data_IF_157128612827
#
_entry.id   IF_157128612827
#
_cell.length_a   1.000
_cell.length_b   1.000
_cell.length_c   1.000
_cell.angle_alpha   90.00
_cell.angle_beta   90.00
_cell.angle_gamma   90.00
#
_symmetry.space_group_name_H-M   'P 1'
#
loop_
_entity.id
_entity.type
_entity.pdbx_description
1 polymer ?
#
# COMPACT_ATOMS: atom_id res chain seq x y z
N UNK A 1 -14.54 -50.51 -25.31
CA UNK A 1 -14.58 -49.15 -25.06
C UNK A 1 -12.76 -48.59 -25.23
N UNK A 2 -11.88 -48.97 -26.90
CA UNK A 2 -10.71 -48.91 -26.31
C UNK A 2 -10.60 -47.50 -26.22
N UNK A 3 -10.35 -46.87 -25.35
CA UNK A 3 -10.31 -44.96 -25.59
C UNK A 3 -8.50 -45.61 -26.09
N UNK A 4 -8.11 -44.33 -26.83
CA UNK A 4 -6.91 -44.34 -27.37
C UNK A 4 -5.99 -43.13 -26.66
N UNK A 5 -4.93 -43.36 -26.19
CA UNK A 5 -3.82 -43.05 -25.11
C UNK A 5 -3.23 -42.00 -26.60
N UNK A 6 -3.18 -40.64 -25.58
CA UNK A 6 -3.04 -38.93 -26.23
C UNK A 6 -1.98 -39.20 -25.30
N UNK A 7 -0.41 -38.82 -25.75
CA UNK A 7 0.64 -38.01 -25.36
C UNK A 7 0.50 -36.34 -25.21
N UNK A 8 0.56 -35.82 -23.94
CA UNK A 8 0.55 -34.74 -23.82
C UNK A 8 2.18 -34.13 -23.17
N UNK A 9 2.31 -33.17 -23.95
CA UNK A 9 3.66 -32.54 -23.35
C UNK A 9 3.46 -31.60 -21.72
N UNK A 10 3.66 -31.38 -20.36
CA UNK A 10 3.67 -31.00 -19.47
C UNK A 10 4.83 -30.64 -19.14
N UNK A 11 5.12 -29.65 -18.64
CA UNK A 11 5.68 -27.97 -18.09
C UNK A 11 5.01 -28.07 -16.65
N UNK A 12 5.66 -28.03 -15.49
CA UNK A 12 5.55 -26.88 -14.11
C UNK A 12 5.03 -25.88 -14.42
N UNK A 13 4.14 -25.71 -14.63
CA UNK A 13 3.97 -23.67 -14.40
C UNK A 13 2.71 -23.50 -13.51
N UNK A 14 2.85 -22.92 -12.60
CA UNK A 14 1.75 -22.74 -11.44
C UNK A 14 1.44 -21.44 -11.53
N UNK A 15 -0.38 -21.38 -11.86
CA UNK A 15 -1.32 -22.79 -11.29
C UNK A 15 -1.50 -23.35 -12.17
N UNK A 16 -0.90 -23.30 -13.94
CA UNK A 16 -1.61 -24.15 -14.54
C UNK A 16 -1.38 -25.79 -14.56
N UNK A 17 0.01 -25.99 -14.44
CA UNK A 17 0.57 -26.82 -13.94
C UNK A 17 1.56 -27.55 -13.01
N UNK A 18 0.51 -28.73 -11.44
CA UNK A 18 1.07 -28.25 -10.20
C UNK A 18 1.51 -29.84 -10.09
N UNK A 19 2.78 -30.17 -10.08
CA UNK A 19 3.42 -31.61 -9.69
C UNK A 19 3.81 -31.75 -8.37
N UNK A 20 2.96 -32.69 -7.54
CA UNK A 20 3.22 -32.78 -6.24
C UNK A 20 3.44 -34.27 -6.53
N UNK A 21 4.32 -35.13 -5.49
CA UNK A 21 5.15 -35.77 -5.62
C UNK A 21 4.54 -36.78 -4.35
N UNK A 22 3.97 -37.63 -4.11
CA UNK A 22 3.48 -38.57 -3.25
C UNK A 22 4.40 -40.10 -2.95
N UNK A 23 4.98 -40.40 -1.61
CA UNK A 23 5.54 -41.82 -1.40
C UNK A 23 4.47 -42.68 -1.57
N UNK A 24 4.25 -43.23 -1.95
CA UNK A 24 3.08 -44.72 -1.71
C UNK A 24 3.69 -46.11 -1.70
N UNK A 25 3.84 -46.37 -0.47
CA UNK A 25 4.58 -47.45 -0.63
C UNK A 25 5.93 -48.17 -1.08
N UNK A 26 6.55 -46.88 -0.81
CA UNK A 26 8.12 -46.44 -1.36
C UNK A 26 8.08 -46.56 -2.95
N UNK A 27 7.16 -46.41 -3.58
CA UNK A 27 7.05 -45.99 -4.67
C UNK A 27 6.81 -44.41 -4.89
N UNK A 28 7.41 -43.62 -5.20
CA UNK A 28 7.18 -41.85 -5.78
C UNK A 28 6.31 -42.34 -6.57
N UNK A 29 5.07 -41.42 -6.42
CA UNK A 29 3.85 -41.16 -7.65
C UNK A 29 3.78 -39.96 -7.36
N UNK A 30 4.21 -39.47 -9.20
CA UNK A 30 3.98 -37.79 -9.46
C UNK A 30 2.38 -37.68 -9.52
N UNK A 31 1.61 -37.31 -8.97
CA UNK A 31 0.57 -36.17 -8.78
C UNK A 31 0.45 -35.02 -9.78
N UNK A 32 -0.06 -34.81 -11.05
CA UNK A 32 -0.75 -33.68 -11.33
C UNK A 32 -1.63 -33.33 -10.79
N UNK A 33 -2.07 -31.93 -10.80
CA UNK A 33 -2.96 -30.59 -10.72
C UNK A 33 -2.67 -29.82 -11.13
N UNK A 34 -3.97 -28.77 -11.15
CA UNK A 34 -3.92 -27.09 -12.08
C UNK A 34 -4.92 -27.21 -13.13
N UNK A 35 -4.99 -25.89 -13.38
CA UNK A 35 -6.04 -25.56 -14.33
C UNK A 35 -6.08 -26.17 -15.72
N UNK A 36 -5.07 -26.25 -16.12
CA UNK A 36 -4.80 -26.82 -17.54
C UNK A 36 -4.85 -28.11 -17.13
N UNK A 37 -4.32 -28.94 -16.17
CA UNK A 37 -4.31 -30.03 -15.48
C UNK A 37 -6.20 -30.42 -16.25
N UNK A 38 -6.95 -30.05 -15.48
CA UNK A 38 -7.90 -30.33 -15.00
C UNK A 38 -9.33 -29.97 -16.72
N UNK A 39 -8.53 -29.65 -17.09
CA UNK A 39 -9.15 -28.95 -18.54
C UNK A 39 -9.13 -29.89 -19.57
N UNK A 40 -7.58 -30.67 -19.59
CA UNK A 40 -7.29 -31.83 -20.38
C UNK A 40 -7.77 -32.85 -20.01
N UNK A 41 -8.52 -32.92 -18.74
CA UNK A 41 -9.14 -34.34 -18.47
C UNK A 41 -10.06 -34.29 -18.39
N UNK A 42 -11.26 -33.31 -18.74
CA UNK A 42 -12.29 -32.83 -18.84
C UNK A 42 -12.98 -32.95 -20.47
N UNK A 43 -11.86 -32.72 -21.62
CA UNK A 43 -11.95 -32.91 -22.92
C UNK A 43 -11.33 -34.06 -23.05
N UNK A 44 -10.71 -35.05 -22.41
CA UNK A 44 -10.54 -36.34 -22.28
C UNK A 44 -11.42 -37.12 -22.37
N UNK A 45 -12.34 -36.67 -20.82
CA UNK A 45 -13.55 -37.30 -20.55
C UNK A 45 -14.91 -37.06 -21.69
N UNK A 46 -14.57 -36.09 -22.12
CA UNK A 46 -15.76 -35.59 -23.32
C UNK A 46 -15.79 -35.97 -24.47
N UNK A 47 -14.63 -36.15 -25.36
CA UNK A 47 -13.69 -36.96 -26.31
C UNK A 47 -13.73 -38.24 -26.36
N UNK A 48 -14.10 -39.01 -24.86
CA UNK A 48 -13.36 -40.38 -24.86
C UNK A 48 -12.12 -40.68 -25.33
N UNK A 49 -10.89 -39.66 -24.39
CA UNK A 49 -9.77 -40.72 -24.68
C UNK A 49 -9.12 -40.03 -23.48
N UNK A 50 -7.70 -40.89 -23.34
CA UNK A 50 -6.88 -40.82 -22.26
C UNK A 50 -5.34 -40.43 -22.46
N UNK A 51 -5.55 -39.32 -21.54
CA UNK A 51 -3.84 -38.44 -21.15
C UNK A 51 -2.94 -38.97 -21.01
N UNK A 52 -1.71 -39.51 -21.53
CA UNK A 52 -0.62 -39.87 -21.00
C UNK A 52 0.77 -38.53 -20.77
N UNK A 53 0.54 -38.35 -19.60
CA UNK A 53 1.52 -36.80 -19.71
C UNK A 53 2.90 -37.37 -19.68
N UNK A 54 3.66 -36.67 -20.65
CA UNK A 54 5.24 -36.65 -20.97
C UNK A 54 5.74 -35.42 -20.17
N UNK A 55 6.44 -35.82 -19.00
CA UNK A 55 7.18 -34.66 -18.25
C UNK A 55 8.37 -34.02 -18.95
N UNK A 56 8.35 -32.24 -19.36
CA UNK A 56 9.35 -31.92 -20.09
C UNK A 56 10.09 -30.76 -18.42
N UNK A 57 11.26 -30.72 -18.98
CA UNK A 57 12.84 -29.56 -18.14
C UNK A 57 11.58 -28.02 -18.29
N UNK A 58 11.82 -28.33 -20.08
CA UNK A 58 12.33 -27.22 -21.10
C UNK A 58 11.09 -26.40 -21.94
N UNK A 59 10.95 -25.12 -22.06
CA UNK A 59 10.22 -25.13 -23.39
C UNK A 59 10.60 -25.43 -24.30
N UNK A 60 11.87 -25.64 -24.82
CA UNK A 60 12.80 -26.17 -26.08
C UNK A 60 12.04 -27.61 -25.95
N UNK A 61 12.66 -28.41 -25.03
CA UNK A 61 12.03 -29.85 -25.03
C UNK A 61 10.35 -30.27 -25.75
N UNK A 62 9.65 -29.58 -24.79
CA UNK A 62 8.24 -29.25 -25.64
C UNK A 62 8.24 -29.19 -26.90
N UNK A 63 8.40 -28.19 -27.27
CA UNK A 63 8.89 -27.86 -28.86
C UNK A 63 9.25 -29.21 -29.56
N UNK A 64 10.55 -29.73 -28.95
CA UNK A 64 11.19 -30.53 -29.69
C UNK A 64 10.59 -31.66 -29.89
N UNK A 65 9.23 -32.43 -28.55
CA UNK A 65 8.69 -33.81 -28.49
C UNK A 65 7.48 -33.47 -29.51
N UNK A 66 6.97 -32.01 -29.86
CA UNK A 66 5.97 -31.95 -31.10
C UNK A 66 6.27 -31.79 -32.13
N UNK A 67 7.51 -31.66 -32.59
CA UNK A 67 7.94 -31.67 -33.96
C UNK A 67 8.68 -33.09 -33.95
N UNK A 68 8.66 -33.94 -33.26
CA UNK A 68 9.09 -35.27 -33.17
C UNK A 68 8.10 -36.42 -33.28
N UNK A 69 6.64 -35.54 -33.26
CA UNK A 69 5.68 -36.36 -32.80
C UNK A 69 5.79 -37.29 -31.67
N UNK A 70 6.32 -36.90 -30.74
CA UNK A 70 6.34 -38.09 -29.58
C UNK A 70 4.82 -37.63 -28.67
N UNK A 71 4.56 -36.25 -29.10
CA UNK A 71 3.59 -35.61 -28.27
C UNK A 71 2.55 -35.22 -29.50
N UNK A 72 1.28 -34.90 -29.14
CA UNK A 72 0.18 -34.39 -30.08
C UNK A 72 0.12 -33.50 -29.44
N UNK A 73 -0.11 -32.83 -28.00
CA UNK A 73 -0.80 -31.78 -27.53
C UNK A 73 0.50 -31.67 -26.86
N UNK A 74 0.69 -29.82 -26.86
CA UNK A 74 1.10 -29.34 -25.95
C UNK A 74 0.60 -28.35 -25.61
N UNK A 75 0.39 -28.87 -24.10
CA UNK A 75 -0.65 -28.11 -22.76
C UNK A 75 0.21 -26.84 -21.92
N UNK A 76 0.87 -26.32 -22.50
CA UNK A 76 1.67 -25.23 -22.30
C UNK A 76 1.24 -24.28 -22.92
N UNK A 77 1.68 -22.77 -21.68
CA UNK A 77 1.13 -21.78 -22.39
C UNK A 77 2.23 -20.80 -23.17
N UNK A 78 1.63 -20.71 -24.55
CA UNK A 78 2.15 -20.72 -26.16
C UNK A 78 1.24 -19.26 -26.35
N UNK A 79 2.95 -18.57 -26.17
CA UNK A 79 1.68 -16.97 -27.64
C UNK A 79 1.66 -17.40 -28.95
N UNK A 80 0.48 -17.30 -29.56
CA UNK A 80 -0.60 -17.22 -30.74
C UNK A 80 0.34 -15.82 -31.26
N UNK A 81 1.65 -15.96 -32.26
CA UNK A 81 2.76 -15.17 -33.32
C UNK A 81 2.12 -15.92 -34.33
N UNK A 82 1.78 -14.72 -35.29
CA UNK A 82 2.22 -15.32 -37.06
C UNK A 82 2.78 -16.15 -37.40
N UNK A 83 4.47 -16.05 -36.92
CA UNK A 83 5.62 -16.68 -37.56
C UNK A 83 5.48 -17.97 -37.39
N UNK A 84 4.35 -18.25 -35.89
CA UNK A 84 4.09 -19.78 -35.07
C UNK A 84 2.99 -20.50 -35.84
N UNK A 85 2.23 -19.86 -36.27
CA UNK A 85 0.63 -20.57 -37.13
C UNK A 85 1.47 -21.24 -38.22
N UNK A 86 2.35 -20.53 -38.91
CA UNK A 86 3.08 -21.39 -40.32
C UNK A 86 3.54 -22.73 -39.73
N UNK A 87 3.80 -23.22 -38.42
CA UNK A 87 4.36 -24.34 -37.92
C UNK A 87 3.76 -25.17 -37.11
N UNK A 88 2.71 -25.08 -36.26
CA UNK A 88 1.41 -25.34 -35.72
C UNK A 88 0.42 -24.61 -35.58
N UNK A 89 -0.62 -25.70 -35.33
CA UNK A 89 -2.05 -25.30 -35.17
C UNK A 89 -2.02 -25.19 -33.93
N UNK A 90 -3.19 -23.95 -33.40
CA UNK A 90 -3.49 -23.25 -32.46
C UNK A 90 -4.85 -23.63 -32.05
N UNK A 91 -5.77 -24.06 -30.97
CA UNK A 91 -7.06 -24.01 -30.47
C UNK A 91 -7.43 -22.70 -30.46
N UNK A 92 -8.58 -22.27 -30.01
CA UNK A 92 -9.20 -21.43 -29.40
C UNK A 92 -8.39 -20.63 -28.03
N UNK A 93 -8.09 -19.12 -28.59
CA UNK A 93 -7.50 -18.92 -27.11
C UNK A 93 -8.85 -18.94 -26.02
N UNK A 94 -8.24 -19.63 -24.94
CA UNK A 94 -9.25 -19.71 -23.56
C UNK A 94 -8.55 -18.76 -22.67
N UNK A 95 -7.47 -17.83 -23.12
CA UNK A 95 -6.76 -17.04 -22.20
C UNK A 95 -6.33 -15.71 -22.69
N UNK A 96 -6.48 -14.66 -22.26
CA UNK A 96 -5.55 -13.54 -22.74
C UNK A 96 -4.55 -12.31 -21.62
N UNK A 97 -3.12 -13.12 -21.97
CA UNK A 97 -2.68 -12.24 -21.58
C UNK A 97 -1.92 -10.44 -22.36
N UNK A 98 -1.93 -10.05 -21.41
CA UNK A 98 -1.24 -8.53 -21.52
C UNK A 98 0.12 -8.67 -20.87
N UNK A 99 1.26 -8.01 -21.70
CA UNK A 99 2.31 -7.46 -21.53
C UNK A 99 2.42 -6.38 -20.68
N UNK A 100 3.05 -7.07 -19.11
CA UNK A 100 3.09 -6.01 -17.81
C UNK A 100 4.68 -5.81 -17.49
N UNK A 101 5.22 -5.37 -16.73
CA UNK A 101 5.97 -5.56 -15.72
C UNK A 101 5.77 -5.16 -14.31
N UNK A 102 6.89 -6.21 -13.84
CA UNK A 102 6.25 -6.50 -12.51
C UNK A 102 7.19 -5.85 -11.43
N UNK A 103 7.49 -4.95 -10.11
CA UNK A 103 8.52 -4.34 -9.51
C UNK A 103 8.58 -4.49 -8.20
N UNK A 104 9.53 -4.53 -7.80
CA UNK A 104 9.91 -5.15 -6.16
C UNK A 104 9.18 -3.82 -5.65
N UNK A 105 7.93 -4.29 -4.40
CA UNK A 105 7.04 -3.53 -3.74
C UNK A 105 8.16 -2.28 -3.08
N UNK A 106 7.84 -0.64 -2.85
CA UNK A 106 8.81 -0.23 -2.46
C UNK A 106 8.48 0.27 -0.79
N UNK A 107 9.79 -0.16 -0.06
CA UNK A 107 10.16 0.00 1.53
C UNK A 107 8.71 1.05 1.75
N UNK A 108 8.00 1.15 2.65
CA UNK A 108 7.59 2.23 3.36
C UNK A 108 8.53 3.23 4.24
N UNK A 109 8.01 4.27 4.09
CA UNK A 109 9.22 5.43 5.00
C UNK A 109 9.05 5.01 6.65
N UNK A 110 9.87 5.45 7.26
CA UNK A 110 9.57 5.38 8.94
C UNK A 110 8.64 5.87 9.65
N UNK A 111 7.96 5.17 10.47
CA UNK A 111 6.86 5.12 10.68
C UNK A 111 6.66 6.57 11.99
N UNK A 112 8.06 6.99 12.73
CA UNK A 112 7.82 8.14 13.00
C UNK A 112 8.13 9.49 12.40
N UNK A 113 8.24 9.71 10.98
CA UNK A 113 7.68 10.98 9.97
C UNK A 113 6.46 11.24 9.93
N UNK A 114 5.63 10.29 10.48
CA UNK A 114 4.30 10.40 10.37
C UNK A 114 3.40 10.90 11.51
N UNK A 115 4.65 11.62 12.50
CA UNK A 115 3.72 12.52 13.65
C UNK A 115 3.67 13.71 13.23
N UNK A 116 4.56 14.42 12.16
CA UNK A 116 4.89 16.13 11.92
C UNK A 116 3.77 15.89 10.37
N UNK A 117 3.63 14.88 9.25
CA UNK A 117 2.53 15.15 8.28
C UNK A 117 1.28 15.46 8.70
N UNK A 118 0.63 15.11 9.41
CA UNK A 118 -0.89 15.45 9.60
C UNK A 118 -1.31 16.90 9.78
N UNK A 119 -0.35 17.59 9.82
CA UNK A 119 -0.55 19.18 9.35
C UNK A 119 0.34 19.81 8.02
N UNK A 120 0.45 20.74 6.92
CA UNK A 120 1.15 21.24 6.62
C UNK A 120 1.83 22.27 7.43
N UNK A 121 2.89 22.50 6.58
CA UNK A 121 3.94 23.44 7.07
C UNK A 121 3.16 24.97 7.69
N UNK A 122 2.28 25.51 6.87
CA UNK A 122 1.28 26.65 7.05
C UNK A 122 0.76 26.13 8.18
N UNK A 123 -0.20 25.43 8.74
CA UNK A 123 -0.73 24.79 9.88
C UNK A 123 0.35 24.77 10.82
N UNK A 124 1.65 24.40 11.10
CA UNK A 124 1.91 24.00 12.00
C UNK A 124 2.49 25.93 12.12
N UNK A 125 2.92 26.31 11.64
CA UNK A 125 3.13 28.23 11.46
C UNK A 125 2.39 28.86 12.57
N UNK A 126 0.95 28.44 11.54
CA UNK A 126 -0.31 29.34 12.29
C UNK A 126 -0.47 28.98 13.54
N UNK A 127 -0.46 27.41 14.28
CA UNK A 127 -0.43 27.15 15.08
C UNK A 127 0.38 27.65 16.04
N UNK A 128 1.78 27.44 15.49
CA UNK A 128 2.92 28.59 16.70
C UNK A 128 2.71 30.03 17.07
N UNK A 129 2.54 30.46 15.74
CA UNK A 129 1.74 32.00 16.02
C UNK A 129 0.83 32.27 16.99
N UNK A 130 -0.40 31.06 16.91
CA UNK A 130 -1.40 31.80 17.90
C UNK A 130 -1.14 31.11 19.22
N UNK A 131 -0.51 29.73 19.73
CA UNK A 131 -0.07 29.56 21.22
C UNK A 131 0.91 30.87 21.38
N UNK A 132 1.86 31.93 20.71
CA UNK A 132 1.78 33.04 21.33
C UNK A 132 1.63 33.95 21.41
N UNK A 133 0.32 34.59 20.25
CA UNK A 133 -0.43 35.80 20.51
C UNK A 133 -0.77 35.74 21.77
N UNK A 134 -2.06 34.53 22.03
CA UNK A 134 -2.90 34.25 23.15
C UNK A 134 -2.30 34.30 24.25
N UNK A 135 -1.41 33.97 24.94
CA UNK A 135 -1.10 34.67 25.82
C UNK A 135 -0.56 35.94 26.77
N UNK A 136 -0.02 36.70 24.81
CA UNK A 136 0.38 37.85 25.31
C UNK A 136 -1.06 38.16 25.61
N UNK A 137 -2.52 38.34 24.75
CA UNK A 137 -3.92 38.77 24.66
C UNK A 137 -4.23 38.53 26.52
N UNK A 138 -3.81 36.84 27.26
CA UNK A 138 -4.57 37.05 28.16
C UNK A 138 -3.53 37.75 29.21
N UNK A 139 -2.26 38.04 29.16
CA UNK A 139 -1.45 39.05 29.83
C UNK A 139 -1.65 40.74 29.55
N UNK A 140 -1.90 40.90 28.83
CA UNK A 140 -2.35 42.11 28.35
C UNK A 140 -3.91 42.51 28.92
N UNK A 141 -4.65 40.79 29.21
CA UNK A 141 -6.27 41.43 29.59
C UNK A 141 -5.76 41.79 30.97
N UNK A 142 -4.75 40.84 31.62
CA UNK A 142 -4.56 40.86 33.01
C UNK A 142 -4.04 41.72 33.58
N UNK A 143 -3.32 42.82 33.30
CA UNK A 143 -2.54 43.76 33.09
C UNK A 143 -3.67 44.61 33.38
N UNK A 144 -4.97 44.99 32.18
CA UNK A 144 -5.67 46.05 32.36
C UNK A 144 -6.28 45.92 33.10
N UNK A 145 -6.57 45.21 34.03
CA UNK A 145 -7.80 44.58 34.62
C UNK A 145 -7.08 44.78 36.17
N UNK A 146 -5.88 44.48 35.79
CA UNK A 146 -5.55 44.94 37.52
C UNK A 146 -5.11 46.46 37.65
N UNK A 147 -4.91 47.28 37.05
CA UNK A 147 -4.86 48.29 36.35
C UNK A 147 -5.57 48.92 36.97
N UNK A 148 -7.15 49.14 36.21
CA UNK A 148 -8.53 49.13 36.73
C UNK A 148 -9.03 49.13 38.16
N UNK A 149 -8.52 47.69 39.16
CA UNK A 149 -9.19 47.72 40.02
C UNK A 149 -8.17 48.08 41.20
N UNK A 150 -7.52 49.12 40.84
CA UNK A 150 -6.44 49.37 41.81
C UNK A 150 -5.90 48.51 43.01
N UNK A 151 -5.67 47.50 42.66
CA UNK A 151 -5.36 46.32 43.87
C UNK A 151 -4.04 46.32 43.84
N UNK A 152 -3.00 47.02 44.33
CA UNK A 152 -1.99 47.06 44.60
C UNK A 152 -1.02 45.91 44.81
N UNK A 153 -1.78 45.17 45.12
CA UNK A 153 -1.04 43.88 45.73
C UNK A 153 -1.23 42.92 45.86
N UNK A 154 -2.18 42.08 44.11
CA UNK A 154 -2.24 40.55 43.48
C UNK A 154 -1.29 40.36 42.87
N UNK A 155 -0.51 38.83 42.85
CA UNK A 155 1.10 38.97 42.33
C UNK A 155 0.77 39.13 40.83
N UNK A 156 1.54 39.78 40.22
CA UNK A 156 1.22 39.59 38.21
C UNK A 156 1.72 38.27 38.59
N UNK A 157 0.87 37.83 37.47
CA UNK A 157 1.14 36.60 36.94
C UNK A 157 2.46 36.29 36.07
N UNK A 158 3.68 35.88 36.03
CA UNK A 158 4.42 35.84 34.93
C UNK A 158 4.07 35.66 33.56
N UNK A 159 4.88 35.70 32.41
CA UNK A 159 4.77 35.49 30.94
C UNK A 159 4.28 33.97 31.31
N UNK A 160 5.60 33.61 31.80
CA UNK A 160 5.73 31.96 31.69
C UNK A 160 4.45 31.23 32.16
N UNK A 161 4.07 31.80 33.21
CA UNK A 161 2.66 31.16 34.23
C UNK A 161 1.45 31.08 33.09
N UNK A 162 1.02 32.34 32.39
CA UNK A 162 0.00 32.41 31.65
C UNK A 162 0.63 31.64 30.17
N UNK A 163 1.36 31.45 29.42
CA UNK A 163 2.32 30.67 28.82
C UNK A 163 2.03 29.35 29.37
N UNK A 164 2.21 28.59 30.53
CA UNK A 164 2.37 27.86 30.43
C UNK A 164 0.59 27.04 30.49
N UNK A 165 -0.37 28.23 31.34
CA UNK A 165 -1.96 27.85 31.38
C UNK A 165 -1.98 27.40 29.92
N UNK A 166 -1.60 28.29 28.91
CA UNK A 166 -2.66 28.64 27.63
C UNK A 166 -1.69 27.07 26.84
N UNK A 167 -0.70 27.23 26.68
CA UNK A 167 -0.38 25.44 26.24
C UNK A 167 -0.72 24.46 27.07
N UNK A 168 -0.97 24.44 28.15
CA UNK A 168 -1.87 23.09 28.94
C UNK A 168 -3.22 23.03 28.84
N UNK A 169 -4.17 24.15 28.04
CA UNK A 169 -5.05 24.04 27.97
C UNK A 169 -5.16 23.73 25.98
N UNK A 170 -4.22 24.08 25.44
CA UNK A 170 -3.98 23.55 24.57
C UNK A 170 -3.71 21.73 24.10
N UNK A 171 -2.99 21.26 25.23
CA UNK A 171 -2.45 20.01 25.28
C UNK A 171 -3.61 19.43 25.98
N UNK A 172 -5.04 19.80 26.53
CA UNK A 172 -5.82 19.30 27.38
C UNK A 172 -5.45 19.00 29.13
N UNK A 173 -4.64 19.72 29.47
CA UNK A 173 -3.86 20.17 30.44
C UNK A 173 -4.06 21.22 31.06
N UNK A 174 -5.31 21.01 32.26
CA UNK A 174 -5.46 22.33 33.12
C UNK A 174 -4.26 22.38 34.19
N UNK A 175 -3.25 23.40 34.08
CA UNK A 175 -3.23 24.05 36.10
C UNK A 175 -4.52 24.84 36.38
N UNK A 176 -4.03 24.09 37.42
CA UNK A 176 -5.49 24.85 38.90
C UNK A 176 -5.21 26.05 39.13
N UNK A 177 -4.53 27.24 38.08
CA UNK A 177 -4.58 28.61 38.46
C UNK A 177 -5.53 29.36 38.13
N UNK A 178 -5.67 30.18 38.92
CA UNK A 178 -7.09 30.81 38.85
C UNK A 178 -7.63 32.29 37.83
N UNK A 179 -7.66 31.86 36.97
CA UNK A 179 -7.91 33.26 35.81
C UNK A 179 -8.98 34.03 36.51
N UNK A 180 -8.83 35.66 36.44
CA UNK A 180 -9.56 36.52 36.74
C UNK A 180 -11.40 36.53 36.21
N UNK A 181 -12.05 36.94 37.66
CA UNK A 181 -13.14 36.48 37.60
C UNK A 181 -13.97 38.09 36.54
N UNK A 182 -13.68 38.21 35.58
CA UNK A 182 -14.52 38.58 34.52
C UNK A 182 -14.98 37.92 33.37
N UNK A 183 -16.07 38.76 32.90
CA UNK A 183 -16.78 37.73 31.77
C UNK A 183 -16.43 37.90 30.47
N UNK A 184 -15.47 39.13 30.17
CA UNK A 184 -14.35 39.10 29.28
C UNK A 184 -13.54 37.95 28.98
N UNK A 185 -12.73 37.65 30.20
CA UNK A 185 -11.65 36.93 30.15
C UNK A 185 -12.30 35.33 30.38
N UNK A 186 -13.34 35.22 30.98
CA UNK A 186 -14.25 33.75 30.39
C UNK A 186 -14.24 33.35 29.23
N UNK A 187 -15.12 34.33 28.04
CA UNK A 187 -15.56 34.15 26.69
C UNK A 187 -14.13 33.94 25.91
N UNK A 188 -12.97 34.97 26.53
CA UNK A 188 -11.36 34.32 25.91
C UNK A 188 -11.09 32.63 25.73
N UNK A 189 -11.25 32.57 27.08
CA UNK A 189 -11.36 30.98 27.71
C UNK A 189 -11.69 30.03 26.62
N UNK A 190 -13.45 30.47 26.94
CA UNK A 190 -13.93 29.39 26.30
C UNK A 190 -13.62 29.45 24.43
N UNK A 191 -13.07 30.50 24.29
CA UNK A 191 -13.57 30.59 22.39
C UNK A 191 -11.80 29.95 22.20
N UNK A 192 -11.08 29.83 23.43
CA UNK A 192 -9.47 29.09 23.32
C UNK A 192 -9.23 27.33 23.62
N UNK A 193 -10.23 27.75 24.37
CA UNK A 193 -10.58 26.00 24.54
C UNK A 193 -11.33 25.08 23.28
N UNK A 194 -12.42 25.53 22.54
CA UNK A 194 -13.50 25.30 21.72
C UNK A 194 -12.13 25.47 20.47
N UNK A 195 -11.17 26.40 20.31
CA UNK A 195 -10.51 26.51 19.24
C UNK A 195 -8.80 25.02 19.66
N UNK A 196 -8.22 25.32 20.69
CA UNK A 196 -7.45 23.75 20.93
C UNK A 196 -8.45 22.73 20.58
N UNK A 197 -9.61 22.13 21.69
CA UNK A 197 -10.29 20.86 21.07
C UNK A 197 -10.16 20.84 19.86
N UNK A 198 -10.59 21.92 18.63
CA UNK A 198 -10.97 21.59 17.25
C UNK A 198 -9.43 21.24 16.92
N UNK A 199 -8.56 21.71 17.01
CA UNK A 199 -6.88 21.46 16.22
C UNK A 199 -6.77 19.78 16.84
N UNK A 200 -6.66 19.70 18.20
CA UNK A 200 -5.78 18.87 18.55
C UNK A 200 -7.12 17.67 18.06
N UNK A 201 -8.81 17.65 17.79
CA UNK A 201 -9.55 16.41 17.57
C UNK A 201 -8.86 16.73 15.61
N UNK A 202 -8.69 17.38 15.00
CA UNK A 202 -8.43 17.16 13.50
C UNK A 202 -7.08 16.51 13.43
N UNK A 203 -5.95 16.94 14.11
CA UNK A 203 -4.63 16.20 14.41
C UNK A 203 -4.77 14.95 14.43
N UNK A 204 -5.42 14.58 15.98
CA UNK A 204 -5.90 13.05 15.73
C UNK A 204 -6.25 12.08 14.93
N UNK A 205 -7.71 12.90 14.25
CA UNK A 205 -8.19 12.33 12.92
C UNK A 205 -7.15 12.06 11.93
N UNK A 206 -6.40 12.98 11.27
CA UNK A 206 -5.85 12.61 10.34
C UNK A 206 -4.30 12.07 10.42
N UNK A 207 -3.95 11.93 11.68
CA UNK A 207 -2.80 11.31 12.19
C UNK A 207 -3.06 9.77 12.20
N UNK A 208 -4.46 8.91 12.66
CA UNK A 208 -5.52 8.11 12.31
C UNK A 208 -5.17 7.78 11.20
N UNK A 209 -5.73 8.42 10.17
CA UNK A 209 -5.89 8.35 8.93
C UNK A 209 -4.49 7.93 8.36
N UNK A 210 -3.55 8.47 8.14
CA UNK A 210 -2.14 8.60 8.10
C UNK A 210 -1.70 6.86 8.87
N UNK A 211 -1.84 6.57 10.03
CA UNK A 211 -1.66 5.91 10.52
C UNK A 211 -2.23 3.76 9.97
N UNK A 212 -3.36 4.56 9.67
CA UNK A 212 -3.87 3.30 8.72
C UNK A 212 -3.76 3.06 7.14
N UNK A 213 -3.54 3.85 6.34
CA UNK A 213 -3.24 4.33 5.04
C UNK A 213 -1.85 4.50 4.78
N UNK A 214 -1.21 3.14 4.30
CA UNK A 214 0.17 3.27 4.08
C UNK A 214 0.41 4.31 2.74
N UNK A 215 0.61 5.10 2.83
CA UNK A 215 1.70 6.10 1.62
C UNK A 215 2.52 5.27 1.30
N UNK A 216 2.45 4.49 -0.03
CA UNK A 216 4.12 3.87 -0.69
C UNK A 216 4.31 5.46 -1.59
N UNK A 217 5.69 5.58 -1.71
CA UNK A 217 6.47 6.36 -2.80
C UNK A 217 5.93 6.45 -3.85
N UNK A 218 5.87 7.19 -5.05
CA UNK A 218 5.39 7.15 -6.32
C UNK A 218 6.10 6.12 -7.17
N UNK A 219 5.61 5.24 -8.18
CA UNK A 219 6.33 4.15 -9.09
C UNK A 219 5.79 4.73 -10.45
N UNK A 220 6.52 4.36 -11.34
CA UNK A 220 6.38 3.47 -12.28
C UNK A 220 4.56 3.11 -12.83
N UNK A 221 3.99 3.62 -12.96
CA UNK A 221 2.45 2.91 -13.32
C UNK A 221 2.71 2.77 -14.92
N UNK A 222 3.46 3.11 -16.08
CA UNK A 222 3.14 3.37 -16.90
C UNK A 222 4.36 2.80 -17.80
N UNK A 223 4.68 2.00 -19.24
CA UNK A 223 5.69 1.98 -19.85
C UNK A 223 6.41 3.33 -20.09
N UNK A 224 5.85 4.49 -20.25
CA UNK A 224 6.86 6.05 -20.60
C UNK A 224 6.99 6.32 -19.59
N UNK A 225 6.60 6.03 -18.04
CA UNK A 225 7.15 6.48 -17.12
C UNK A 225 8.07 5.28 -16.46
N UNK A 226 8.17 4.40 -16.78
CA UNK A 226 9.39 3.41 -16.58
C UNK A 226 10.61 3.57 -17.56
N UNK A 227 10.69 3.98 -18.57
CA UNK A 227 11.62 4.53 -19.79
C UNK A 227 12.06 6.04 -19.28
N UNK A 228 11.15 6.66 -18.85
CA UNK A 228 11.69 8.30 -18.13
C UNK A 228 13.01 7.59 -16.60
N UNK A 229 12.16 7.25 -16.01
CA UNK A 229 13.28 6.33 -14.96
C UNK A 229 14.25 5.80 -15.43
N UNK A 230 14.00 4.80 -16.03
CA UNK A 230 15.55 4.16 -16.94
C UNK A 230 16.93 4.70 -17.49
N UNK A 231 15.59 6.01 -18.71
CA UNK A 231 16.99 7.03 -18.62
C UNK A 231 17.72 7.90 -18.13
N UNK A 232 16.90 8.29 -17.02
CA UNK A 232 17.70 8.94 -15.81
C UNK A 232 18.75 8.42 -14.77
N UNK A 233 18.64 7.14 -14.66
CA UNK A 233 19.02 6.15 -14.23
C UNK A 233 20.74 5.53 -14.94
N UNK A 234 20.27 5.46 -16.59
CA UNK A 234 21.13 5.53 -17.30
C UNK A 234 22.28 6.42 -17.61
N UNK A 235 21.85 7.84 -17.66
CA UNK A 235 22.30 9.05 -17.63
C UNK A 235 23.07 9.48 -16.30
N UNK A 236 23.87 8.84 -15.50
CA UNK A 236 24.34 9.57 -14.29
C UNK A 236 26.15 10.02 -15.01
N UNK A 237 26.27 11.31 -15.02
CA UNK A 237 27.29 11.79 -15.56
C UNK A 237 27.82 11.91 -16.96
N UNK A 238 27.51 12.80 -17.83
CA UNK A 238 28.32 13.61 -18.80
C UNK A 238 28.48 15.07 -18.34
#
# INVERSE_FOLDING_TARGET
MCGHSVNVTALPFSPYWITSEEEVNGAIVTSYSGTDYFMLQEIGSALNFTVNILPTEDWDEVIQKLEARESFIASVIFAVLPHRLDRYDFTYAFEYGSPTFSMKKPTLRPKWESLYYPFSGGVWMATLAILLIVPVIFLLMDTLINLQLQTGGTARNTFAEVLQEVVGIFLGQTSGNKFPNKTSVRILLCSWLLFSFIVVTVYKGNLTAYLTLPKYPPRAETLEELVKIADRQVQPLI
#
